data_IF_279126902423
#
_entry.id   IF_279126902423
#
_cell.length_a   1.000
_cell.length_b   1.000
_cell.length_c   1.000
_cell.angle_alpha   90.00
_cell.angle_beta   90.00
_cell.angle_gamma   90.00
#
_symmetry.space_group_name_H-M   'P 1'
#
loop_
_entity.id
_entity.type
_entity.pdbx_description
1 polymer ?
#
# COMPACT_ATOMS: atom_id res chain seq x y z
N UNK A 1 17.12 -28.11 -7.90
CA UNK A 1 17.24 -28.36 -9.13
C UNK A 1 16.17 -28.45 -9.67
N UNK A 2 16.01 -29.96 -9.70
CA UNK A 2 14.37 -30.72 -10.06
C UNK A 2 13.60 -29.96 -9.09
N UNK A 3 13.64 -29.66 -7.53
CA UNK A 3 12.52 -29.02 -7.08
C UNK A 3 12.02 -27.59 -7.41
N UNK A 4 12.61 -27.07 -7.85
CA UNK A 4 12.01 -25.89 -8.81
C UNK A 4 11.49 -25.75 -9.57
N UNK A 5 12.08 -26.88 -10.81
CA UNK A 5 10.98 -27.21 -11.96
C UNK A 5 10.03 -27.87 -11.68
N UNK A 6 9.68 -28.95 -10.60
CA UNK A 6 8.74 -29.47 -10.08
C UNK A 6 7.28 -28.50 -9.23
N UNK A 7 8.05 -27.51 -8.88
CA UNK A 7 6.64 -26.34 -8.36
C UNK A 7 6.81 -25.52 -9.51
N UNK A 8 7.49 -24.65 -10.39
CA UNK A 8 6.80 -24.25 -11.60
C UNK A 8 5.73 -24.81 -12.60
N UNK A 9 6.03 -26.34 -12.47
CA UNK A 9 5.18 -27.33 -13.33
C UNK A 9 3.98 -27.11 -12.92
N UNK A 10 3.49 -27.15 -11.03
CA UNK A 10 2.47 -27.26 -10.14
C UNK A 10 1.68 -25.78 -10.72
N UNK A 11 2.54 -24.50 -10.64
CA UNK A 11 2.03 -23.50 -11.04
C UNK A 11 0.99 -23.05 -12.38
N UNK A 12 1.79 -23.90 -13.67
CA UNK A 12 1.24 -23.92 -15.06
C UNK A 12 0.37 -24.75 -14.73
N UNK A 13 0.37 -25.95 -14.51
CA UNK A 13 -0.92 -26.92 -14.79
C UNK A 13 -2.16 -26.86 -13.42
N UNK A 14 -1.45 -25.72 -12.80
CA UNK A 14 -2.79 -24.79 -11.91
C UNK A 14 -3.89 -24.15 -12.50
N UNK A 15 -3.36 -23.63 -13.75
CA UNK A 15 -3.97 -22.68 -14.58
C UNK A 15 -3.27 -21.15 -14.13
N UNK A 16 -3.91 -20.31 -15.19
CA UNK A 16 -4.29 -19.02 -14.89
C UNK A 16 -5.51 -18.68 -13.86
N UNK A 17 -5.83 -18.13 -12.81
CA UNK A 17 -6.72 -17.80 -11.74
C UNK A 17 -7.08 -16.71 -11.87
N UNK A 18 -7.95 -15.98 -12.19
CA UNK A 18 -8.78 -14.58 -11.85
C UNK A 18 -8.20 -14.10 -10.78
N UNK A 19 -7.82 -12.72 -10.52
CA UNK A 19 -8.05 -11.96 -9.02
C UNK A 19 -9.49 -11.87 -8.34
N UNK A 20 -9.88 -12.13 -7.43
CA UNK A 20 -11.27 -11.97 -6.99
C UNK A 20 -11.35 -10.42 -6.93
N UNK A 21 -12.48 -9.88 -7.12
CA UNK A 21 -12.75 -8.34 -7.24
C UNK A 21 -12.58 -7.61 -5.61
N UNK A 22 -13.22 -8.94 -4.74
CA UNK A 22 -12.86 -8.21 -3.34
C UNK A 22 -11.60 -8.12 -2.21
N UNK A 23 -10.52 -7.76 -3.33
CA UNK A 23 -9.38 -7.59 -2.90
C UNK A 23 -8.75 -7.04 -3.83
N UNK A 24 -8.32 -5.44 -3.25
CA UNK A 24 -7.64 -4.26 -4.29
C UNK A 24 -6.26 -3.78 -3.64
N UNK A 25 -5.10 -3.69 -4.08
CA UNK A 25 -3.65 -3.16 -4.07
C UNK A 25 -4.12 -1.58 -4.48
N UNK A 26 -3.90 -0.99 -3.50
CA UNK A 26 -3.36 0.49 -3.71
C UNK A 26 -1.86 0.27 -3.21
N UNK A 27 -1.30 0.61 -4.53
CA UNK A 27 0.15 0.74 -4.72
C UNK A 27 0.81 2.12 -4.55
N UNK A 28 2.03 2.45 -3.82
CA UNK A 28 2.86 3.43 -4.14
C UNK A 28 3.25 3.77 -5.71
N UNK A 29 3.19 4.05 -6.75
CA UNK A 29 3.94 4.27 -8.32
C UNK A 29 4.98 5.44 -8.36
N UNK A 30 5.51 5.32 -9.22
CA UNK A 30 6.43 6.67 -9.15
C UNK A 30 5.10 7.94 -10.21
N UNK A 31 4.23 7.64 -10.50
CA UNK A 31 2.99 8.38 -10.69
C UNK A 31 2.63 9.02 -9.12
N UNK A 32 2.42 8.60 -8.95
CA UNK A 32 1.98 8.68 -7.39
C UNK A 32 3.29 9.57 -6.48
N UNK A 33 4.24 9.37 -6.59
CA UNK A 33 5.44 10.41 -5.93
C UNK A 33 5.35 11.11 -7.03
N UNK A 34 5.44 11.71 -8.30
CA UNK A 34 5.35 13.02 -8.72
C UNK A 34 4.32 13.91 -8.36
N UNK A 35 3.17 12.88 -8.37
CA UNK A 35 1.76 14.08 -8.02
C UNK A 35 1.79 14.55 -6.71
N UNK A 36 2.41 13.43 -5.43
CA UNK A 36 1.59 13.61 -4.44
C UNK A 36 3.26 13.69 -3.26
N UNK A 37 4.08 13.67 -3.74
CA UNK A 37 5.29 13.79 -3.57
C UNK A 37 6.25 12.63 -2.97
N UNK A 38 7.64 12.78 -2.52
CA UNK A 38 8.86 12.08 -2.15
C UNK A 38 8.01 11.01 -1.03
N UNK A 39 8.19 9.92 -0.83
CA UNK A 39 7.90 8.69 0.49
C UNK A 39 9.28 9.07 1.37
N UNK A 40 9.26 8.96 2.55
CA UNK A 40 7.84 8.04 3.39
C UNK A 40 7.01 9.74 3.29
N UNK A 41 5.88 9.29 3.24
CA UNK A 41 4.70 10.48 3.32
C UNK A 41 4.00 10.37 4.87
N UNK A 42 3.99 11.58 5.05
CA UNK A 42 3.56 12.48 6.44
C UNK A 42 1.93 11.38 7.39
N UNK A 43 1.51 10.84 8.30
CA UNK A 43 1.13 10.08 8.22
C UNK A 43 -0.45 10.97 8.13
N UNK A 44 -0.17 12.21 8.64
CA UNK A 44 -1.94 13.04 7.91
C UNK A 44 -2.18 12.59 6.47
N UNK A 45 -1.64 12.24 5.86
CA UNK A 45 -1.25 12.34 4.86
C UNK A 45 -1.90 10.73 3.78
N UNK A 46 -1.32 9.93 4.63
CA UNK A 46 -2.59 8.56 4.90
C UNK A 46 -3.42 8.08 5.53
N UNK A 47 -4.22 9.17 6.59
CA UNK A 47 -5.27 9.48 6.85
C UNK A 47 -6.30 9.72 6.18
N UNK A 48 -5.66 10.74 5.35
CA UNK A 48 -6.64 10.76 3.83
C UNK A 48 -7.15 9.89 3.33
N UNK A 49 -5.83 9.23 3.20
CA UNK A 49 -6.21 7.99 1.66
C UNK A 49 -6.94 6.62 3.01
N UNK A 50 -7.00 6.41 4.04
CA UNK A 50 -7.88 5.58 4.44
C UNK A 50 -9.08 6.16 4.54
N UNK A 51 -9.28 7.45 4.79
CA UNK A 51 -10.79 8.27 4.84
C UNK A 51 -11.15 7.38 3.16
N UNK A 52 -10.95 8.25 2.70
CA UNK A 52 -11.20 7.89 0.83
C UNK A 52 -10.88 6.46 1.08
N UNK A 53 -10.39 5.74 1.36
CA UNK A 53 -10.73 3.86 1.06
C UNK A 53 -12.20 3.79 1.64
N UNK A 54 -12.40 4.03 2.88
CA UNK A 54 -13.35 3.61 3.75
C UNK A 54 -14.57 4.40 2.97
N UNK A 55 -14.66 5.61 2.73
CA UNK A 55 -15.68 6.26 2.03
C UNK A 55 -16.42 5.62 0.66
N UNK A 56 -15.32 4.68 0.03
CA UNK A 56 -15.34 4.00 -1.34
C UNK A 56 -15.52 2.49 -1.15
N UNK A 57 -16.30 2.14 0.27
CA UNK A 57 -16.48 1.01 0.53
C UNK A 57 -15.67 -0.20 1.41
N UNK A 58 -14.30 0.23 1.53
CA UNK A 58 -13.31 -0.60 1.78
C UNK A 58 -13.67 -1.43 3.41
N UNK A 59 -13.95 -2.19 3.63
CA UNK A 59 -14.12 -2.83 4.92
C UNK A 59 -13.30 -2.93 5.90
N UNK A 60 -11.85 -3.41 4.95
CA UNK A 60 -10.79 -3.56 5.90
C UNK A 60 -9.75 -3.00 5.28
N UNK A 61 -8.59 -2.29 5.74
CA UNK A 61 -7.47 -2.06 5.38
C UNK A 61 -6.13 -2.65 5.71
N UNK A 62 -5.50 -2.53 5.13
CA UNK A 62 -4.48 -3.43 5.31
C UNK A 62 -3.02 -2.65 5.10
N UNK A 63 -1.64 -2.63 5.64
CA UNK A 63 -1.02 -1.93 5.26
C UNK A 63 0.38 -2.54 5.55
N UNK A 64 0.81 -2.65 3.84
CA UNK A 64 2.41 -3.48 3.90
C UNK A 64 3.71 -2.03 3.78
N UNK A 65 3.42 -1.06 5.03
CA UNK A 65 4.18 -0.32 4.96
C UNK A 65 4.63 -0.51 6.92
N UNK A 66 5.95 0.02 7.08
CA UNK A 66 6.43 0.44 8.54
C UNK A 66 6.60 1.22 8.59
N UNK A 67 5.22 1.48 10.08
CA UNK A 67 5.45 3.43 10.63
C UNK A 67 6.56 3.34 11.85
N UNK A 68 7.66 3.05 11.39
CA UNK A 68 8.87 3.28 12.68
C UNK A 68 8.78 4.33 13.66
N UNK A 69 9.29 5.20 12.94
CA UNK A 69 9.31 6.53 13.67
C UNK A 69 8.49 7.85 14.02
N UNK A 70 8.18 7.96 14.90
CA UNK A 70 6.96 9.13 14.84
C UNK A 70 7.03 9.99 13.57
N UNK A 71 5.90 10.71 13.57
CA UNK A 71 5.38 11.43 12.52
C UNK A 71 6.00 12.62 12.85
N UNK A 72 6.73 13.56 12.17
CA UNK A 72 6.78 14.99 12.81
C UNK A 72 6.19 15.69 12.64
N UNK A 73 4.96 16.26 13.34
CA UNK A 73 4.22 16.70 13.22
C UNK A 73 4.75 18.21 12.47
N UNK A 74 4.42 18.29 11.50
CA UNK A 74 4.91 19.39 11.40
C UNK A 74 4.44 21.20 11.24
N UNK A 75 2.66 20.84 11.52
CA UNK A 75 2.07 21.71 11.80
C UNK A 75 2.02 22.05 13.57
N UNK A 76 2.47 21.17 14.25
CA UNK A 76 2.99 21.58 15.71
C UNK A 76 4.04 22.61 16.01
N UNK A 77 5.72 22.50 14.32
CA UNK A 77 6.82 23.04 14.49
C UNK A 77 6.16 25.03 14.23
N UNK A 78 5.24 24.88 13.32
CA UNK A 78 4.69 26.21 13.13
C UNK A 78 4.18 27.39 14.47
N UNK A 79 3.77 26.40 15.31
CA UNK A 79 3.00 27.14 16.39
C UNK A 79 4.03 27.56 17.13
N UNK A 80 5.11 27.15 17.23
CA UNK A 80 6.46 27.13 18.04
C UNK A 80 7.64 28.10 17.63
N UNK A 81 7.60 28.72 16.42
CA UNK A 81 8.28 29.66 15.75
C UNK A 81 7.87 31.14 15.41
#
# INVERSE_FOLDING_TARGET
MIELKAYDLRFLSRGMKKATPEVVLAVIDEKSLDTIGKWPWPRAKIGKLVDLLSKNGAKVIGFDVGFWEPDENNNLQFINQ
#
